data_IF_133376582748
#
_entry.id   IF_133376582748
#
_cell.length_a   1.000
_cell.length_b   1.000
_cell.length_c   1.000
_cell.angle_alpha   90.00
_cell.angle_beta   90.00
_cell.angle_gamma   90.00
#
_symmetry.space_group_name_H-M   'P 1'
#
loop_
_entity.id
_entity.type
_entity.pdbx_description
1 polymer ?
#
# COMPACT_ATOMS: atom_id res chain seq x y z
N UNK A 1 38.23 20.56 35.04
CA UNK A 1 38.76 20.47 33.62
C UNK A 1 37.19 20.01 33.24
N UNK A 2 36.94 18.44 33.94
CA UNK A 2 35.86 17.95 33.42
C UNK A 2 34.32 18.66 33.45
N UNK A 3 34.31 19.60 34.81
CA UNK A 3 33.06 20.00 34.34
C UNK A 3 32.25 21.31 33.55
N UNK A 4 33.68 21.61 32.61
CA UNK A 4 33.16 22.86 31.41
C UNK A 4 33.27 21.96 30.33
N UNK A 5 34.29 20.80 30.28
CA UNK A 5 33.98 20.06 29.07
C UNK A 5 32.28 19.29 29.25
N UNK A 6 31.78 19.17 30.31
CA UNK A 6 30.27 18.55 30.18
C UNK A 6 28.93 19.56 30.04
N UNK A 7 29.88 20.91 30.49
CA UNK A 7 28.50 22.28 29.90
C UNK A 7 28.26 22.51 28.56
N UNK A 8 29.67 22.40 28.07
CA UNK A 8 29.76 22.39 26.65
C UNK A 8 29.21 21.16 25.66
N UNK A 9 29.31 20.15 25.91
CA UNK A 9 28.45 18.91 25.54
C UNK A 9 26.92 18.97 25.87
N UNK A 10 26.24 19.06 26.83
CA UNK A 10 24.87 19.57 27.02
C UNK A 10 24.27 20.25 25.47
N UNK A 11 24.48 21.62 25.09
CA UNK A 11 23.99 22.24 24.20
C UNK A 11 24.13 21.19 22.81
N UNK A 12 25.48 20.94 22.62
CA UNK A 12 25.60 19.88 21.36
C UNK A 12 24.46 18.70 20.87
N UNK A 13 24.41 18.01 22.51
CA UNK A 13 23.37 16.95 22.30
C UNK A 13 22.23 17.35 22.36
N UNK A 14 21.88 18.71 22.92
CA UNK A 14 20.44 19.19 23.05
C UNK A 14 20.20 19.47 21.45
N UNK A 15 21.11 19.73 20.60
CA UNK A 15 21.39 20.09 19.22
C UNK A 15 21.11 19.37 18.41
N UNK A 16 22.00 18.30 18.45
CA UNK A 16 21.94 17.23 17.73
C UNK A 16 20.66 16.30 18.09
N UNK A 17 19.79 15.87 18.93
CA UNK A 17 18.70 15.52 19.23
C UNK A 17 17.65 16.39 18.73
N UNK A 18 17.45 17.61 18.52
CA UNK A 18 16.87 18.53 17.54
C UNK A 18 16.85 18.26 16.03
N UNK A 19 18.20 18.02 15.81
CA UNK A 19 18.63 17.89 14.45
C UNK A 19 17.61 16.14 14.01
N UNK A 20 17.59 15.51 14.90
CA UNK A 20 17.20 13.83 14.75
C UNK A 20 15.33 14.32 15.06
N UNK A 21 15.13 14.73 15.27
CA UNK A 21 13.45 15.09 15.56
C UNK A 21 12.78 16.00 14.37
N UNK A 22 13.85 16.59 13.98
CA UNK A 22 13.31 17.55 12.75
C UNK A 22 13.85 16.80 10.93
N UNK A 23 15.00 15.83 11.45
CA UNK A 23 14.82 15.25 10.19
C UNK A 23 13.66 13.92 10.22
N UNK A 24 12.93 13.70 11.42
CA UNK A 24 11.97 11.92 11.59
C UNK A 24 10.62 13.29 11.07
N UNK A 25 10.42 14.41 10.57
CA UNK A 25 9.39 14.59 10.21
C UNK A 25 9.15 14.43 8.51
N UNK A 26 7.72 13.81 8.00
CA UNK A 26 7.76 13.48 6.55
C UNK A 26 8.09 12.09 5.92
N UNK A 27 7.73 10.99 6.73
CA UNK A 27 7.60 10.31 5.42
C UNK A 27 6.29 10.41 5.07
N UNK A 28 5.68 10.66 4.32
CA UNK A 28 4.62 10.57 3.28
C UNK A 28 4.27 9.36 2.97
N UNK A 29 3.75 8.94 3.63
CA UNK A 29 2.83 7.13 3.22
C UNK A 29 2.41 7.36 2.28
N UNK A 30 2.70 6.68 1.01
CA UNK A 30 1.92 6.65 -0.51
C UNK A 30 1.25 5.31 -0.16
N UNK A 31 0.05 5.74 0.75
CA UNK A 31 -1.32 4.66 0.14
C UNK A 31 -1.12 4.03 -1.12
N UNK A 32 -0.70 3.03 -1.36
CA UNK A 32 -1.31 1.94 -2.83
C UNK A 32 -2.65 2.41 -2.74
N UNK A 33 -3.10 3.02 -4.02
CA UNK A 33 -4.65 2.95 -4.40
C UNK A 33 -4.57 1.90 -5.25
N UNK A 34 -5.82 1.47 -4.73
CA UNK A 34 -6.60 -0.17 -5.54
C UNK A 34 -7.62 0.07 -6.03
N UNK A 35 -7.51 0.14 -7.57
CA UNK A 35 -8.72 -0.31 -8.03
C UNK A 35 -9.37 -1.49 -8.42
N UNK A 36 -10.46 -1.18 -8.86
CA UNK A 36 -11.70 -2.25 -8.63
C UNK A 36 -11.85 -2.35 -10.84
N UNK A 37 -11.68 -3.27 -11.28
CA UNK A 37 -12.15 -3.20 -12.97
C UNK A 37 -13.03 -4.86 -12.89
N UNK A 38 -14.20 -4.67 -14.13
CA UNK A 38 -14.40 -6.07 -14.39
C UNK A 38 -13.46 -6.44 -14.85
N UNK A 39 -13.18 -7.70 -15.16
CA UNK A 39 -12.45 -8.81 -15.49
C UNK A 39 -12.85 -8.64 -17.07
N UNK A 40 -11.69 -8.19 -18.35
CA UNK A 40 -12.12 -8.32 -19.44
C UNK A 40 -11.97 -9.85 -20.32
N UNK A 41 -10.91 -10.67 -19.43
CA UNK A 41 -11.01 -11.80 -19.88
C UNK A 41 -12.42 -13.19 -19.31
N UNK A 42 -12.58 -12.42 -18.46
CA UNK A 42 -13.96 -13.54 -17.88
C UNK A 42 -15.27 -13.17 -18.20
N UNK A 43 -15.58 -14.50 -18.98
CA UNK A 43 -17.52 -14.49 -19.29
C UNK A 43 -18.28 -14.91 -17.92
N UNK A 44 -19.06 -14.64 -18.25
CA UNK A 44 -20.22 -15.40 -17.72
C UNK A 44 -20.34 -14.89 -15.99
N UNK A 45 -21.16 -15.98 -15.44
CA UNK A 45 -20.85 -16.03 -13.97
C UNK A 45 -20.16 -16.56 -12.91
N UNK A 46 -19.85 -15.82 -12.17
CA UNK A 46 -18.41 -15.86 -11.49
C UNK A 46 -18.77 -16.73 -10.14
N UNK A 47 -19.29 -18.59 -10.47
CA UNK A 47 -19.35 -19.17 -9.68
C UNK A 47 -18.04 -19.53 -9.02
N UNK A 48 -16.69 -19.56 -9.43
CA UNK A 48 -15.51 -20.19 -9.00
C UNK A 48 -14.27 -19.30 -9.22
N UNK A 49 -14.28 -18.37 -7.45
CA UNK A 49 -13.59 -17.26 -7.32
C UNK A 49 -12.43 -17.59 -7.81
N UNK A 50 -11.77 -19.22 -7.39
CA UNK A 50 -10.09 -19.68 -7.56
C UNK A 50 -9.52 -19.60 -9.11
N UNK A 51 -10.90 -19.77 -9.76
CA UNK A 51 -10.49 -19.42 -11.51
C UNK A 51 -10.51 -18.46 -11.83
N UNK A 52 -11.42 -17.43 -11.08
CA UNK A 52 -11.45 -16.17 -11.23
C UNK A 52 -9.91 -15.28 -10.93
N UNK A 53 -9.59 -16.16 -9.63
CA UNK A 53 -8.24 -15.49 -9.33
C UNK A 53 -7.01 -15.58 -10.39
N UNK A 54 -7.08 -17.14 -10.84
CA UNK A 54 -5.94 -17.40 -11.74
C UNK A 54 -5.88 -16.09 -12.82
N UNK A 55 -7.23 -16.21 -13.41
CA UNK A 55 -7.50 -15.25 -14.43
C UNK A 55 -7.22 -13.62 -13.95
N UNK A 56 -7.54 -13.14 -13.38
CA UNK A 56 -6.81 -11.72 -12.73
C UNK A 56 -5.48 -11.73 -12.59
N UNK A 57 -4.89 -12.93 -11.68
CA UNK A 57 -3.16 -12.64 -11.35
C UNK A 57 -2.70 -12.72 -12.71
N UNK A 58 -3.03 -13.99 -13.84
CA UNK A 58 -1.47 -14.14 -14.56
C UNK A 58 -2.38 -13.90 -15.68
N UNK A 59 -3.54 -13.42 -16.24
CA UNK A 59 -3.77 -12.73 -17.60
C UNK A 59 -3.81 -11.31 -17.59
N UNK A 60 -4.18 -10.60 -16.47
CA UNK A 60 -4.72 -8.98 -16.31
C UNK A 60 -3.55 -8.64 -15.43
N UNK A 61 -2.31 -8.90 -14.99
CA UNK A 61 -1.67 -8.92 -13.82
C UNK A 61 -2.40 -7.84 -12.18
N UNK A 62 -3.51 -8.48 -12.02
CA UNK A 62 -4.39 -7.65 -10.86
C UNK A 62 -3.78 -8.66 -9.93
N UNK A 63 -3.54 -7.85 -9.01
CA UNK A 63 -3.20 -8.02 -7.19
C UNK A 63 -4.05 -9.48 -6.75
N UNK A 64 -5.49 -9.37 -7.16
CA UNK A 64 -6.29 -9.85 -6.21
C UNK A 64 -7.50 -9.84 -7.25
N UNK A 65 -8.95 -10.57 -6.86
CA UNK A 65 -10.12 -10.97 -7.44
C UNK A 65 -11.12 -10.35 -6.23
N UNK A 66 -12.48 -10.35 -6.65
CA UNK A 66 -13.72 -10.80 -5.94
C UNK A 66 -14.95 -10.85 -7.18
N UNK A 67 -15.71 -12.18 -6.57
CA UNK A 67 -17.12 -12.13 -7.81
C UNK A 67 -18.21 -11.20 -6.96
N UNK A 68 -17.97 -9.83 -7.85
CA UNK A 68 -19.44 -9.31 -7.13
C UNK A 68 -20.70 -9.40 -7.74
N UNK A 69 -21.95 -8.98 -7.32
CA UNK A 69 -23.36 -9.03 -7.84
C UNK A 69 -22.97 -7.85 -8.88
N UNK A 70 -23.26 -7.88 -9.73
CA UNK A 70 -23.75 -7.15 -11.35
C UNK A 70 -24.75 -7.52 -12.11
N UNK A 71 -25.94 -7.13 -12.35
CA UNK A 71 -26.60 -7.12 -13.42
C UNK A 71 -26.40 -7.33 -14.70
N UNK A 72 -26.77 -8.59 -15.49
CA UNK A 72 -27.42 -9.94 -14.93
C UNK A 72 -25.82 -10.41 -14.47
N UNK A 73 -26.33 -11.11 -12.68
CA UNK A 73 -25.70 -12.38 -11.65
C UNK A 73 -24.67 -11.77 -11.47
N UNK A 74 -23.67 -12.31 -11.24
CA UNK A 74 -22.45 -11.96 -10.45
C UNK A 74 -21.24 -12.31 -11.43
N UNK A 75 -20.45 -11.26 -11.49
CA UNK A 75 -19.12 -10.86 -12.56
C UNK A 75 -17.86 -11.23 -11.46
N UNK A 76 -17.12 -11.56 -12.57
CA UNK A 76 -15.64 -11.49 -11.99
C UNK A 76 -14.88 -10.23 -11.70
N UNK A 77 -14.63 -9.58 -10.64
CA UNK A 77 -13.82 -8.20 -10.64
C UNK A 77 -12.24 -8.53 -10.47
N UNK A 78 -11.10 -7.43 -11.32
CA UNK A 78 -9.69 -7.69 -10.65
C UNK A 78 -9.50 -6.41 -10.13
N UNK A 79 -8.33 -5.99 -9.08
CA UNK A 79 -7.66 -5.62 -8.47
C UNK A 79 -6.88 -4.87 -8.77
N UNK A 80 -6.11 -3.85 -9.05
CA UNK A 80 -5.46 -3.31 -9.69
C UNK A 80 -4.20 -2.32 -8.55
N UNK A 81 -3.14 -2.31 -8.58
CA UNK A 81 -2.42 -0.84 -8.12
C UNK A 81 -2.66 0.18 -9.05
N UNK A 82 -3.16 1.29 -8.75
CA UNK A 82 -3.30 2.53 -9.28
C UNK A 82 -2.75 3.38 -8.35
#
# INVERSE_FOLDING_TARGET
MGKLLSRLSIPLIVFVFLLILLASTEVAMLEERICQRRSKTWSGFCANRGNCNRQCTNWEGALHRACHTQFPGVACFCYFRC
#
